data_IF_394556477490
#
_entry.id   IF_394556477490
#
_cell.length_a   1.000
_cell.length_b   1.000
_cell.length_c   1.000
_cell.angle_alpha   90.00
_cell.angle_beta   90.00
_cell.angle_gamma   90.00
#
_symmetry.space_group_name_H-M   'P 1'
#
loop_
_entity.id
_entity.type
_entity.pdbx_description
1 polymer ?
#
# COMPACT_ATOMS: atom_id res chain seq x y z
N UNK A 1 -28.24 -2.94 -15.69
CA UNK A 1 -29.01 -3.11 -14.30
C UNK A 1 -28.49 -3.91 -13.36
N UNK A 2 -28.12 -3.39 -11.82
CA UNK A 2 -27.13 -4.18 -10.86
C UNK A 2 -28.22 -4.82 -9.98
N UNK A 3 -28.15 -5.55 -9.37
CA UNK A 3 -28.46 -6.77 -8.49
C UNK A 3 -28.94 -5.93 -7.27
N UNK A 4 -30.14 -6.13 -6.44
CA UNK A 4 -30.20 -5.75 -5.62
C UNK A 4 -28.73 -6.35 -4.35
N UNK A 5 -28.50 -7.04 -4.53
CA UNK A 5 -27.32 -7.32 -3.85
C UNK A 5 -26.00 -6.36 -3.72
N UNK A 6 -25.59 -6.03 -5.37
CA UNK A 6 -24.86 -5.10 -5.60
C UNK A 6 -25.56 -3.69 -5.28
N UNK A 7 -26.57 -3.51 -5.49
CA UNK A 7 -27.01 -2.30 -4.88
C UNK A 7 -26.65 -1.73 -3.24
N UNK A 8 -26.75 -3.01 -2.35
CA UNK A 8 -26.78 -3.02 -0.90
C UNK A 8 -25.63 -2.71 -0.78
N UNK A 9 -24.16 -3.36 -1.22
CA UNK A 9 -22.87 -3.89 -1.28
C UNK A 9 -22.58 -2.11 -1.67
N UNK A 10 -22.67 -1.56 -2.56
CA UNK A 10 -22.64 0.06 -3.20
C UNK A 10 -22.46 0.56 -1.93
N UNK A 11 -24.27 0.72 -1.67
CA UNK A 11 -24.76 1.77 -0.77
C UNK A 11 -23.66 1.77 0.26
N UNK A 12 -23.55 0.37 1.20
CA UNK A 12 -22.94 0.26 2.06
C UNK A 12 -21.36 0.67 2.28
N UNK A 13 -20.93 0.44 1.37
CA UNK A 13 -19.20 1.39 1.06
C UNK A 13 -19.29 2.64 0.84
N UNK A 14 -20.44 3.70 0.67
CA UNK A 14 -20.53 4.88 0.17
C UNK A 14 -20.68 5.27 1.81
N UNK A 15 -21.89 4.88 2.04
CA UNK A 15 -22.28 5.38 3.35
C UNK A 15 -20.92 5.13 4.79
N UNK A 16 -19.85 4.24 4.39
CA UNK A 16 -19.02 4.26 5.60
C UNK A 16 -17.73 5.44 5.57
N UNK A 17 -17.70 6.40 6.41
CA UNK A 17 -16.66 7.12 6.34
C UNK A 17 -15.25 6.89 6.49
N UNK A 18 -14.48 7.75 5.73
CA UNK A 18 -13.00 7.57 6.13
C UNK A 18 -12.47 7.62 7.40
N UNK A 19 -12.14 6.49 8.57
CA UNK A 19 -11.50 6.02 9.52
C UNK A 19 -9.95 5.93 9.60
N UNK A 20 -9.64 6.37 10.97
CA UNK A 20 -8.26 5.48 11.35
C UNK A 20 -7.99 4.26 11.68
N UNK A 21 -7.58 3.66 10.78
CA UNK A 21 -7.31 2.02 10.84
C UNK A 21 -7.56 1.96 12.23
N UNK A 22 -7.62 0.34 12.78
CA UNK A 22 -7.60 0.11 14.13
C UNK A 22 -6.19 -0.66 14.85
N UNK A 23 -6.12 -0.58 16.10
CA UNK A 23 -5.09 -1.34 16.39
C UNK A 23 -4.96 -2.72 15.53
N UNK A 24 -3.88 -3.01 15.30
CA UNK A 24 -2.31 -2.48 15.97
C UNK A 24 -1.91 -1.65 15.07
N UNK A 25 -2.93 -1.17 13.93
CA UNK A 25 -2.06 0.07 12.86
C UNK A 25 -2.05 1.28 13.18
N UNK A 26 -0.67 1.26 13.35
CA UNK A 26 -0.17 2.66 13.65
C UNK A 26 0.16 3.67 12.50
N UNK A 27 -0.07 4.98 12.03
CA UNK A 27 0.05 5.53 11.04
C UNK A 27 1.85 5.95 11.18
N UNK A 28 2.54 6.17 10.17
CA UNK A 28 3.47 6.21 10.63
C UNK A 28 4.30 7.36 10.22
N UNK A 29 3.13 8.79 9.62
CA UNK A 29 2.98 10.02 10.02
C UNK A 29 2.02 10.54 9.69
N UNK A 30 1.70 11.27 10.17
CA UNK A 30 0.41 12.45 10.35
C UNK A 30 0.22 12.60 9.18
N UNK A 31 0.26 12.58 8.09
CA UNK A 31 0.08 13.01 6.64
C UNK A 31 1.19 11.79 6.00
N UNK A 32 0.24 11.67 4.79
CA UNK A 32 0.77 10.84 3.75
C UNK A 32 2.36 11.79 3.39
N UNK A 33 3.29 11.27 3.04
CA UNK A 33 4.75 11.64 2.00
C UNK A 33 4.20 11.65 0.83
N UNK A 34 4.31 13.12 0.65
CA UNK A 34 4.50 13.39 -1.10
C UNK A 34 5.64 13.36 -1.46
N UNK A 35 5.05 12.27 -2.81
CA UNK A 35 6.08 11.95 -4.15
C UNK A 35 5.06 12.25 -5.36
N UNK A 36 5.70 13.38 -5.85
CA UNK A 36 5.23 13.68 -6.96
C UNK A 36 5.62 12.58 -8.16
N UNK A 37 4.39 11.84 -9.06
CA UNK A 37 4.24 11.76 -10.02
C UNK A 37 4.75 9.95 -9.90
N UNK A 38 4.23 9.55 -8.76
CA UNK A 38 4.36 8.23 -8.00
C UNK A 38 3.55 7.22 -9.25
N UNK A 39 4.87 6.19 -9.27
CA UNK A 39 4.24 5.29 -11.05
C UNK A 39 3.61 4.13 -9.99
N UNK A 40 4.64 3.61 -8.77
CA UNK A 40 4.36 2.53 -8.50
C UNK A 40 5.49 2.40 -6.84
N UNK A 41 5.36 1.23 -6.23
CA UNK A 41 5.98 0.96 -4.58
C UNK A 41 6.23 -0.47 -5.14
N UNK A 42 7.53 -1.20 -4.20
CA UNK A 42 7.64 -1.94 -4.07
C UNK A 42 8.64 -2.43 -2.58
N UNK A 43 8.29 -3.80 -2.03
CA UNK A 43 9.09 -3.83 -0.65
C UNK A 43 10.23 -4.82 -0.69
N UNK A 44 11.04 -4.64 0.47
CA UNK A 44 12.67 -5.03 0.58
C UNK A 44 12.77 -5.04 1.90
N UNK A 45 13.66 -5.36 2.53
CA UNK A 45 14.32 -5.92 3.70
C UNK A 45 15.56 -5.20 3.80
N UNK A 46 15.96 -4.19 5.13
CA UNK A 46 16.68 -3.57 5.66
C UNK A 46 17.98 -4.90 6.06
N UNK A 47 19.10 -5.08 5.40
CA UNK A 47 19.77 -6.16 5.89
C UNK A 47 20.19 -6.06 7.06
N UNK A 48 20.58 -4.79 8.01
CA UNK A 48 20.75 -4.94 9.24
C UNK A 48 20.07 -4.73 9.88
N UNK A 49 18.92 -4.13 9.59
CA UNK A 49 17.69 -3.97 10.87
C UNK A 49 16.75 -5.03 11.24
N UNK A 50 16.53 -5.72 9.38
CA UNK A 50 15.49 -6.83 9.13
C UNK A 50 13.86 -5.61 9.23
N UNK A 51 13.97 -4.76 9.26
CA UNK A 51 12.90 -3.88 8.91
C UNK A 51 12.48 -3.60 7.79
N UNK A 52 11.14 -3.42 7.35
CA UNK A 52 10.51 -3.64 6.33
C UNK A 52 11.19 -2.29 5.29
N UNK A 53 11.43 -2.08 4.50
CA UNK A 53 11.75 -1.11 3.64
C UNK A 53 10.96 -1.03 2.23
N UNK A 54 10.65 0.46 2.00
CA UNK A 54 9.54 0.41 0.49
C UNK A 54 10.19 1.51 -0.14
N UNK A 55 10.81 0.67 -1.60
CA UNK A 55 11.06 1.42 -2.74
C UNK A 55 9.74 1.82 -3.59
N UNK A 56 10.20 3.48 -3.74
CA UNK A 56 9.08 4.16 -4.75
C UNK A 56 9.99 4.68 -5.93
N UNK A 57 9.05 3.92 -6.77
CA UNK A 57 9.09 4.71 -8.16
C UNK A 57 8.11 5.81 -8.65
N UNK A 58 8.60 6.65 -8.84
CA UNK A 58 8.21 7.81 -9.59
C UNK A 58 9.04 8.81 -10.67
N UNK A 59 7.95 9.55 -11.55
CA UNK A 59 8.35 10.06 -12.72
C UNK A 59 9.95 11.27 -12.18
N UNK A 60 10.00 11.60 -11.32
CA UNK A 60 11.13 12.67 -10.67
C UNK A 60 12.28 11.70 -10.07
N UNK A 61 12.63 10.44 -10.49
CA UNK A 61 13.15 9.42 -10.14
C UNK A 61 13.10 8.50 -8.56
N UNK A 62 13.67 7.79 -8.04
CA UNK A 62 13.48 6.74 -7.29
C UNK A 62 13.79 7.00 -5.77
N UNK A 63 13.28 6.82 -4.75
CA UNK A 63 13.34 6.58 -3.09
C UNK A 63 13.52 5.54 -2.39
N UNK A 64 13.91 5.49 -1.45
CA UNK A 64 13.71 4.31 -0.55
C UNK A 64 13.62 4.96 1.05
N UNK A 65 12.67 4.37 1.66
CA UNK A 65 12.68 4.69 2.94
C UNK A 65 12.38 3.77 3.42
N UNK A 66 12.64 3.51 5.44
CA UNK A 66 12.54 2.79 6.19
C UNK A 66 10.58 2.97 6.98
N UNK A 67 10.08 1.89 6.64
CA UNK A 67 8.96 2.09 6.98
C UNK A 67 8.15 1.94 8.15
N UNK A 68 8.73 1.83 8.79
CA UNK A 68 8.58 1.83 10.69
C UNK A 68 9.02 3.81 11.11
N UNK A 69 9.87 4.28 10.24
CA UNK A 69 10.41 5.60 10.94
C UNK A 69 9.60 6.29 9.71
N UNK A 70 9.71 6.12 8.54
CA UNK A 70 9.26 7.03 7.09
C UNK A 70 10.22 7.90 6.94
N UNK A 71 11.37 7.51 7.35
CA UNK A 71 12.73 8.30 6.70
C UNK A 71 13.01 7.88 5.49
N UNK A 72 13.05 8.91 4.90
CA UNK A 72 13.82 8.57 3.19
C UNK A 72 15.57 8.36 3.50
N UNK A 73 15.51 7.26 3.15
CA UNK A 73 17.27 6.34 3.39
C UNK A 73 17.95 6.52 2.25
N UNK A 74 17.55 6.32 0.84
CA UNK A 74 18.06 6.92 -0.12
C UNK A 74 17.26 7.08 -1.18
N UNK A 75 18.00 7.68 -2.57
CA UNK A 75 17.32 8.54 -3.78
C UNK A 75 18.10 8.80 -4.85
N UNK A 76 18.14 8.46 -5.84
CA UNK A 76 18.18 8.36 -7.19
C UNK A 76 17.71 9.38 -7.68
N UNK A 77 17.62 10.23 -8.59
CA UNK A 77 17.22 11.56 -9.46
C UNK A 77 17.41 11.14 -10.79
N UNK A 78 17.78 10.33 -11.51
CA UNK A 78 18.14 9.89 -12.46
C UNK A 78 18.55 8.87 -12.92
N UNK A 79 17.49 7.73 -12.75
CA UNK A 79 17.28 6.39 -13.02
C UNK A 79 17.86 6.15 -14.23
N UNK A 80 18.34 5.63 -14.56
CA UNK A 80 18.90 4.58 -15.84
C UNK A 80 17.61 4.18 -16.23
N UNK A 81 16.81 4.96 -17.67
CA UNK A 81 15.26 4.63 -18.15
C UNK A 81 15.54 3.35 -18.41
N UNK A 82 16.29 2.58 -19.19
CA UNK A 82 15.79 1.60 -19.81
C UNK A 82 15.79 -0.01 -18.72
N UNK A 83 16.25 0.41 -17.61
CA UNK A 83 16.63 -0.70 -16.31
C UNK A 83 16.07 -0.63 -15.05
N UNK A 84 15.50 0.95 -14.88
CA UNK A 84 15.00 1.33 -13.61
C UNK A 84 13.94 1.43 -13.98
N UNK A 85 12.98 1.34 -15.34
CA UNK A 85 11.48 1.93 -14.94
C UNK A 85 10.79 0.27 -14.79
N UNK A 86 9.51 0.39 -14.06
CA UNK A 86 9.29 -1.03 -13.53
C UNK A 86 8.86 -2.03 -14.94
N UNK A 87 8.20 -1.09 -16.14
CA UNK A 87 8.09 -2.15 -17.27
C UNK A 87 9.23 -2.64 -17.90
N UNK A 88 10.01 -2.05 -18.28
CA UNK A 88 11.33 -2.38 -18.87
C UNK A 88 11.55 -3.85 -18.22
N UNK A 89 10.98 -4.55 -16.81
CA UNK A 89 11.73 -5.55 -16.77
C UNK A 89 10.73 -6.30 -16.75
N UNK A 90 10.76 -8.01 -17.15
CA UNK A 90 9.42 -9.42 -17.28
C UNK A 90 8.73 -9.27 -15.91
N UNK A 91 9.38 -8.98 -15.07
CA UNK A 91 8.61 -8.98 -13.51
C UNK A 91 8.26 -8.06 -13.01
N UNK A 92 8.19 -6.70 -13.36
CA UNK A 92 7.80 -5.65 -12.73
C UNK A 92 8.48 -5.01 -12.09
N UNK A 93 9.59 -5.04 -11.93
CA UNK A 93 11.33 -4.79 -10.98
C UNK A 93 12.27 -3.36 -11.41
N UNK A 94 12.65 -2.88 -10.30
CA UNK A 94 13.97 -1.86 -10.47
C UNK A 94 14.40 -2.28 -9.38
N UNK A 95 16.00 -1.58 -10.05
CA UNK A 95 16.88 -1.99 -9.06
C UNK A 95 16.96 -1.57 -7.53
N UNK A 96 17.47 -2.55 -6.69
CA UNK A 96 17.03 -1.11 -5.25
C UNK A 96 18.19 -0.59 -5.12
N UNK A 97 18.06 0.67 -4.23
CA UNK A 97 18.86 1.73 -3.50
C UNK A 97 19.48 1.79 -2.33
N UNK A 98 20.74 2.25 -2.40
CA UNK A 98 21.68 2.43 -0.93
C UNK A 98 21.80 0.72 -0.44
N UNK A 99 21.03 0.68 0.87
CA UNK A 99 21.25 -0.79 1.42
C UNK A 99 20.56 -1.69 0.60
N UNK A 100 19.80 -2.03 -0.01
CA UNK A 100 19.37 -3.00 -0.63
C UNK A 100 20.14 -3.06 -2.10
N UNK A 101 20.89 -2.12 -2.71
CA UNK A 101 21.78 -2.13 -3.74
C UNK A 101 22.17 -3.50 -4.30
N UNK A 102 21.97 -4.58 -5.67
CA UNK A 102 22.26 -5.40 -5.73
C UNK A 102 21.06 -6.44 -5.87
N UNK A 103 20.02 -5.85 -5.43
CA UNK A 103 18.94 -6.42 -5.39
C UNK A 103 17.41 -6.02 -6.22
N UNK A 104 16.95 -7.15 -6.54
CA UNK A 104 15.95 -6.41 -7.75
C UNK A 104 14.42 -6.68 -6.81
N UNK A 105 13.51 -5.02 -7.03
CA UNK A 105 12.35 -4.81 -6.03
C UNK A 105 11.40 -5.05 -6.66
N UNK A 106 10.43 -5.91 -6.58
CA UNK A 106 9.20 -5.83 -6.89
C UNK A 106 8.31 -4.94 -7.67
N UNK A 107 7.52 -4.27 -8.15
CA UNK A 107 7.08 -2.98 -8.46
C UNK A 107 5.20 -3.57 -8.50
N UNK A 108 4.63 -2.37 -7.78
CA UNK A 108 3.27 -2.99 -7.80
C UNK A 108 2.72 -1.23 -8.21
N UNK A 109 1.92 -0.71 -9.35
CA UNK A 109 1.85 0.50 -9.70
C UNK A 109 0.55 0.20 -11.08
N UNK A 110 0.98 1.53 -11.94
CA UNK A 110 0.67 1.97 -13.19
C UNK A 110 0.91 0.55 -14.18
N UNK A 111 2.20 0.07 -13.95
CA UNK A 111 2.46 -0.97 -14.87
C UNK A 111 2.14 -2.48 -14.32
N UNK A 112 0.87 -2.71 -12.95
CA UNK A 112 0.71 -3.85 -12.65
C UNK A 112 1.62 -4.28 -11.63
N UNK A 113 1.35 -5.44 -11.33
CA UNK A 113 1.81 -6.13 -10.56
C UNK A 113 0.34 -5.93 -9.38
N UNK A 114 1.23 -6.27 -8.23
CA UNK A 114 0.32 -6.70 -7.21
C UNK A 114 1.16 -6.70 -5.26
N UNK A 115 0.76 -5.70 -4.20
CA UNK A 115 0.81 -6.34 -2.72
C UNK A 115 0.22 -7.61 -2.11
N UNK A 116 0.73 -7.45 -1.55
CA UNK A 116 0.24 -9.01 -0.39
C UNK A 116 -1.69 -8.43 0.24
N UNK A 117 -2.26 -8.78 -0.31
CA UNK A 117 -3.61 -8.34 0.32
C UNK A 117 -4.25 -8.83 1.77
N UNK A 118 -3.36 -10.35 1.92
CA UNK A 118 -3.64 -10.96 3.33
C UNK A 118 -2.47 -10.78 4.50
N UNK A 119 -2.46 -10.72 5.56
CA UNK A 119 -1.82 -11.48 6.28
C UNK A 119 -1.71 -12.39 7.02
N UNK A 120 -0.66 -13.23 7.74
CA UNK A 120 -0.45 -15.01 7.94
C UNK A 120 -1.50 -14.89 9.75
N UNK A 121 -1.94 -13.56 10.19
CA UNK A 121 -2.52 -13.00 11.56
C UNK A 121 -4.13 -13.24 10.97
N UNK A 122 -4.57 -13.02 10.06
CA UNK A 122 -5.65 -12.89 9.50
C UNK A 122 -6.25 -10.99 9.19
N UNK A 123 -5.66 -10.25 8.30
CA UNK A 123 -6.16 -9.24 8.34
C UNK A 123 -6.44 -9.30 6.85
N UNK A 124 -7.36 -8.97 6.08
CA UNK A 124 -7.36 -8.71 4.71
C UNK A 124 -7.49 -7.04 4.17
N UNK A 125 -6.98 -6.77 3.26
CA UNK A 125 -7.09 -5.75 2.36
C UNK A 125 -7.63 -5.49 0.83
N UNK A 126 -8.50 -5.27 0.28
CA UNK A 126 -9.87 -5.31 -0.91
C UNK A 126 -9.32 -3.71 -1.11
N UNK A 127 -9.52 -4.01 -2.17
CA UNK A 127 -9.88 -1.83 -3.15
C UNK A 127 -10.97 -2.25 -3.70
N UNK A 128 -11.70 -1.28 -3.27
CA UNK A 128 -13.51 -1.32 -3.78
C UNK A 128 -13.71 0.35 -4.58
N UNK A 129 -14.29 0.18 -5.64
CA UNK A 129 -14.50 1.33 -6.21
C UNK A 129 -16.58 1.49 -6.22
N UNK A 130 -16.83 2.07 -5.55
CA UNK A 130 -18.91 1.96 -5.74
C UNK A 130 -18.89 3.03 -6.29
N UNK A 131 -17.83 3.98 -6.69
CA UNK A 131 -18.21 5.23 -7.39
C UNK A 131 -16.80 5.17 -8.17
N UNK A 132 -16.49 4.44 -9.29
CA UNK A 132 -15.50 4.71 -10.07
C UNK A 132 -15.11 6.24 -10.43
N UNK A 133 -14.29 7.21 -10.21
CA UNK A 133 -12.86 6.33 -10.36
C UNK A 133 -12.53 6.50 -8.55
N UNK A 134 -13.57 6.96 -7.59
CA UNK A 134 -13.03 7.12 -6.23
C UNK A 134 -13.18 5.53 -5.50
N UNK A 135 -11.29 5.13 -5.43
CA UNK A 135 -11.54 3.80 -4.81
C UNK A 135 -11.38 4.00 -3.27
N UNK A 136 -11.69 3.08 -2.63
CA UNK A 136 -11.72 3.23 -1.38
C UNK A 136 -10.80 1.87 -0.60
N UNK A 137 -9.68 1.80 0.42
CA UNK A 137 -9.47 0.76 0.67
C UNK A 137 -9.93 0.40 2.07
N UNK A 138 -9.98 -1.11 1.50
CA UNK A 138 -10.88 -1.20 3.09
C UNK A 138 -9.67 -2.12 3.96
N UNK A 139 -9.69 -2.23 4.68
CA UNK A 139 -8.83 -3.20 6.04
C UNK A 139 -9.88 -3.83 7.03
N UNK A 140 -9.85 -5.39 7.12
CA UNK A 140 -10.50 -5.69 7.77
C UNK A 140 -9.97 -6.74 8.60
N UNK A 141 -10.01 -7.33 9.70
CA UNK A 141 -9.61 -8.45 10.35
C UNK A 141 -10.52 -9.58 10.18
N UNK A 142 -10.03 -10.31 10.80
CA UNK A 142 -10.75 -12.20 11.17
C UNK A 142 -11.07 -12.78 9.81
N UNK A 143 -10.50 -12.21 8.24
CA UNK A 143 -10.35 -12.82 7.29
C UNK A 143 -11.90 -12.08 6.11
N UNK A 144 -11.55 -11.13 6.59
CA UNK A 144 -12.35 -10.08 5.74
C UNK A 144 -13.96 -10.17 5.13
N UNK A 145 -14.70 -10.75 5.45
CA UNK A 145 -16.22 -11.19 5.21
C UNK A 145 -17.21 -9.69 4.98
N UNK A 146 -16.46 -8.12 5.40
CA UNK A 146 -16.63 -6.96 5.24
C UNK A 146 -18.35 -7.23 6.09
N UNK A 147 -18.96 -8.21 7.14
CA UNK A 147 -19.84 -8.10 7.78
C UNK A 147 -19.95 -7.56 8.83
N UNK A 148 -21.66 -6.82 9.34
CA UNK A 148 -21.38 -6.18 10.52
C UNK A 148 -20.63 -4.59 10.34
N UNK A 149 -21.43 -3.79 11.03
CA UNK A 149 -20.90 -2.25 10.99
C UNK A 149 -19.73 -1.81 10.68
N UNK A 150 -19.12 -0.95 9.79
CA UNK A 150 -18.11 -0.31 9.46
C UNK A 150 -17.33 0.28 10.96
N UNK A 151 -16.32 0.25 11.41
CA UNK A 151 -15.57 0.47 12.17
C UNK A 151 -15.53 -0.67 13.63
N UNK A 152 -15.66 -1.79 13.14
CA UNK A 152 -16.14 -3.32 13.73
C UNK A 152 -14.89 -3.98 13.63
N UNK A 153 -15.32 -4.53 12.74
CA UNK A 153 -14.74 -5.93 11.74
C UNK A 153 -13.61 -5.31 10.27
N UNK A 154 -14.24 -3.85 10.09
CA UNK A 154 -13.69 -3.66 8.79
C UNK A 154 -13.81 -2.15 8.74
N UNK A 155 -12.72 -1.26 8.31
CA UNK A 155 -12.53 0.15 8.04
C UNK A 155 -12.03 0.38 6.60
N UNK A 156 -12.74 1.76 6.53
CA UNK A 156 -12.27 2.25 5.12
C UNK A 156 -11.28 3.50 5.64
N UNK A 157 -10.22 3.14 5.13
CA UNK A 157 -8.60 3.65 6.13
C UNK A 157 -8.17 4.67 5.20
N UNK A 158 -8.89 4.63 3.86
CA UNK A 158 -8.00 5.53 2.65
C UNK A 158 -9.09 5.44 1.70
N UNK A 159 -9.71 7.04 1.13
CA UNK A 159 -10.49 7.32 0.46
C UNK A 159 -9.20 7.80 -1.04
N UNK A 160 -9.85 7.38 -2.08
CA UNK A 160 -8.69 8.08 -3.49
C UNK A 160 -10.03 9.49 -4.02
N UNK A 161 -9.65 10.38 -3.74
CA UNK A 161 -10.89 11.66 -3.63
C UNK A 161 -10.00 12.46 -5.00
N UNK A 162 -8.81 12.60 -4.72
CA UNK A 162 -7.85 13.62 -5.23
C UNK A 162 -7.26 13.10 -6.09
N UNK A 163 -6.80 12.12 -5.91
CA UNK A 163 -5.18 11.51 -6.62
C UNK A 163 -5.27 10.00 -6.96
N UNK A 164 -5.47 9.70 -8.26
CA UNK A 164 -5.66 7.83 -8.89
C UNK A 164 -4.67 7.25 -7.88
N UNK A 165 -5.28 6.02 -7.15
CA UNK A 165 -4.56 4.95 -6.76
C UNK A 165 -3.83 4.23 -7.53
N UNK A 166 -2.48 3.98 -6.89
CA UNK A 166 -1.81 3.48 -7.98
C UNK A 166 -1.19 2.10 -7.31
N UNK A 167 -1.84 1.78 -5.93
CA UNK A 167 -1.47 0.39 -5.56
C UNK A 167 -1.87 0.48 -3.69
N UNK A 168 -2.39 -0.62 -3.46
CA UNK A 168 -2.44 -0.93 -1.60
C UNK A 168 -2.29 -1.80 -1.23
N UNK A 169 -1.55 -2.71 -0.22
CA UNK A 169 -1.34 -4.12 0.04
C UNK A 169 -0.16 -3.63 1.52
N UNK A 170 0.42 -5.04 1.93
CA UNK A 170 1.08 -5.41 2.76
C UNK A 170 2.41 -5.83 2.66
N UNK A 171 3.72 -5.35 3.23
CA UNK A 171 4.74 -5.59 3.29
C UNK A 171 4.82 -7.40 3.02
N UNK A 172 5.58 -8.30 2.36
CA UNK A 172 5.78 -9.35 2.73
C UNK A 172 5.86 -9.86 4.52
N UNK A 173 6.66 -9.18 5.25
CA UNK A 173 6.41 -9.28 6.39
C UNK A 173 4.71 -9.52 7.32
N UNK A 174 4.03 -8.76 6.49
CA UNK A 174 2.55 -8.19 7.15
C UNK A 174 2.64 -7.12 8.11
N UNK A 175 4.27 -6.48 8.82
CA UNK A 175 4.03 -5.81 9.68
C UNK A 175 3.66 -4.06 8.80
N UNK A 176 3.45 -4.23 7.55
CA UNK A 176 4.06 -2.34 6.91
C UNK A 176 1.97 -2.80 6.55
N UNK A 177 1.57 -1.85 6.56
CA UNK A 177 0.61 -1.67 5.34
C UNK A 177 0.87 -0.62 4.44
N UNK A 178 0.23 -0.35 2.89
CA UNK A 178 0.96 0.53 2.13
C UNK A 178 0.18 1.22 1.10
N UNK A 179 -0.19 2.77 1.22
CA UNK A 179 -1.17 2.95 0.23
C UNK A 179 -0.34 3.61 -0.77
N UNK A 180 -0.06 3.99 -2.18
CA UNK A 180 0.40 4.84 -2.82
C UNK A 180 -0.91 5.32 -4.02
N UNK A 181 -0.60 6.67 -4.12
CA UNK A 181 -1.67 7.57 -4.75
C UNK A 181 -0.61 7.89 -5.87
N UNK A 182 -0.90 8.36 -6.94
CA UNK A 182 -0.16 8.99 -7.91
C UNK A 182 0.74 10.36 -7.28
N UNK A 183 0.50 10.78 -5.72
CA UNK A 183 1.05 11.88 -5.34
C UNK A 183 1.82 11.88 -4.06
N UNK A 184 0.61 10.54 -3.07
CA UNK A 184 1.65 10.53 -1.99
C UNK A 184 1.89 8.97 -1.55
N UNK A 185 2.70 8.67 -0.68
CA UNK A 185 2.30 7.05 -0.80
C UNK A 185 2.17 7.56 1.57
N UNK A 186 1.32 7.00 2.07
CA UNK A 186 0.71 6.90 3.28
C UNK A 186 0.83 5.28 3.85
N UNK A 187 1.42 5.05 4.73
CA UNK A 187 1.92 4.26 5.66
C UNK A 187 1.30 3.69 7.32
N UNK A 188 1.06 2.43 7.57
CA UNK A 188 0.44 2.02 8.35
C UNK A 188 1.89 1.12 9.27
N UNK A 189 2.40 1.07 10.49
CA UNK A 189 3.11 0.25 10.74
C UNK A 189 2.53 -0.74 12.32
N UNK A 190 2.71 -2.23 12.16
CA UNK A 190 2.41 -2.95 13.61
C UNK A 190 3.60 -3.07 13.97
N UNK A 191 3.96 -3.44 15.58
CA UNK A 191 5.56 -3.96 16.02
C UNK A 191 5.12 -5.71 16.01
N UNK A 192 4.59 -6.40 15.94
CA UNK A 192 4.26 -7.40 15.46
C UNK A 192 3.18 -8.51 14.85
N UNK A 193 3.30 -9.77 14.58
CA UNK A 193 2.20 -10.30 14.28
C UNK A 193 1.41 -10.96 15.44
N UNK A 194 -0.38 -10.61 15.43
CA UNK A 194 -0.69 -10.87 16.55
C UNK A 194 -1.48 -12.49 15.95
N UNK A 195 -1.18 -13.58 16.64
CA UNK A 195 -1.75 -14.55 16.26
C UNK A 195 -2.79 -14.72 17.20
N UNK A 196 -4.04 -14.85 17.54
CA UNK A 196 -5.14 -15.37 18.25
C UNK A 196 -5.14 -17.14 18.42
N UNK A 197 -4.62 -17.38 19.59
CA UNK A 197 -4.08 -18.47 20.15
C UNK A 197 -5.64 -19.38 20.71
#
# INVERSE_FOLDING_TARGET
MITEYQQKLRERYLAAPVMSAPEPWQPVRDRGTPIGGLLGIGFAVHPDSGHDLVMVVSSDGHGLFDTVTGEKIARDRDPHPDTSTPDAHPDLACPGLGPIEGTQVRIAGIFGGGLHSTTPDGWTLDVVSPEWPHDRVILSADGGAHKGPAGEAWWHVFHSEHSELRTAGFSPSGLTLAVATSSDLTLWTRRQLHYDN
#
